data_IF_813039180364
#
_entry.id   IF_813039180364
#
_cell.length_a   1.000
_cell.length_b   1.000
_cell.length_c   1.000
_cell.angle_alpha   90.00
_cell.angle_beta   90.00
_cell.angle_gamma   90.00
#
_symmetry.space_group_name_H-M   'P 1'
#
loop_
_entity.id
_entity.type
_entity.pdbx_description
1 polymer ?
#
# COMPACT_ATOMS: atom_id res chain seq x y z
N UNK A 1 37.79 9.20 -38.75
CA UNK A 1 36.92 9.96 -39.42
C UNK A 1 35.28 9.26 -39.42
N UNK A 2 34.09 9.78 -39.59
CA UNK A 2 32.25 9.59 -39.83
C UNK A 2 32.05 9.96 -38.20
N UNK A 3 31.84 11.35 -38.30
CA UNK A 3 30.65 12.62 -37.13
C UNK A 3 29.50 12.13 -38.25
N UNK A 4 28.44 11.54 -37.88
CA UNK A 4 27.17 11.89 -38.77
C UNK A 4 26.30 12.23 -37.54
N UNK A 5 26.31 13.54 -37.45
CA UNK A 5 24.95 13.92 -36.19
C UNK A 5 23.54 14.10 -37.31
N UNK A 6 22.02 14.43 -36.58
CA UNK A 6 21.11 14.82 -36.96
C UNK A 6 20.52 13.96 -37.40
N UNK A 7 19.18 12.95 -37.32
CA UNK A 7 17.81 13.53 -37.30
C UNK A 7 17.23 12.77 -35.99
N UNK A 8 17.09 13.52 -34.87
CA UNK A 8 16.14 13.54 -33.79
C UNK A 8 14.94 13.95 -34.47
N UNK A 9 14.10 12.93 -35.05
CA UNK A 9 12.77 13.13 -35.76
C UNK A 9 11.98 13.90 -35.18
N UNK A 10 11.66 14.79 -34.76
CA UNK A 10 10.66 15.87 -33.71
C UNK A 10 9.30 14.65 -33.87
N UNK A 11 8.69 14.60 -32.48
CA UNK A 11 7.33 13.69 -32.52
C UNK A 11 6.35 14.40 -32.56
N UNK A 12 5.59 15.07 -33.80
CA UNK A 12 4.41 15.77 -33.77
C UNK A 12 3.03 15.72 -33.29
N UNK A 13 2.31 15.61 -32.53
CA UNK A 13 1.30 15.65 -31.53
C UNK A 13 0.16 15.87 -32.59
N UNK A 14 -1.01 14.73 -33.34
CA UNK A 14 -1.83 15.07 -33.56
C UNK A 14 -2.36 13.88 -33.17
N UNK A 15 -3.75 13.90 -32.12
CA UNK A 15 -4.42 13.28 -31.46
C UNK A 15 -5.65 12.25 -32.47
N UNK A 16 -5.35 11.97 -33.70
CA UNK A 16 -6.20 11.47 -34.40
C UNK A 16 -6.42 10.10 -34.10
N UNK A 17 -7.47 9.25 -34.17
CA UNK A 17 -8.34 8.31 -33.96
C UNK A 17 -7.38 7.00 -34.75
N UNK A 18 -6.92 6.11 -34.48
CA UNK A 18 -5.97 5.06 -35.36
C UNK A 18 -4.63 5.32 -36.00
N UNK A 19 -3.87 6.47 -35.45
CA UNK A 19 -2.84 6.88 -35.93
C UNK A 19 -1.82 5.99 -34.67
N UNK A 20 -0.94 5.24 -35.32
CA UNK A 20 0.02 4.42 -34.65
C UNK A 20 1.17 5.70 -34.35
N UNK A 21 1.96 5.66 -32.91
CA UNK A 21 2.73 6.61 -32.45
C UNK A 21 3.88 5.32 -31.69
N UNK A 22 5.31 5.86 -31.96
CA UNK A 22 6.33 5.00 -31.25
C UNK A 22 7.07 5.92 -30.26
N UNK A 23 6.37 5.30 -28.79
CA UNK A 23 7.12 6.05 -27.75
C UNK A 23 8.79 5.21 -27.28
N UNK A 24 9.37 6.16 -27.45
CA UNK A 24 11.11 5.53 -26.71
C UNK A 24 11.44 6.09 -25.63
N UNK A 25 10.95 5.05 -24.16
CA UNK A 25 10.96 5.18 -23.16
C UNK A 25 12.07 4.75 -22.31
N UNK A 26 13.03 4.70 -21.35
CA UNK A 26 13.85 4.29 -20.14
C UNK A 26 13.11 3.39 -19.71
N UNK A 27 11.80 3.68 -19.29
CA UNK A 27 11.23 2.69 -18.22
C UNK A 27 9.65 2.65 -18.83
N UNK A 28 8.78 1.94 -17.91
CA UNK A 28 7.43 1.70 -18.76
C UNK A 28 7.06 0.76 -17.30
N UNK A 29 5.68 1.59 -16.78
CA UNK A 29 5.01 0.55 -15.52
C UNK A 29 3.38 0.83 -16.33
N UNK A 30 3.06 -0.85 -16.15
CA UNK A 30 1.93 -1.05 -16.75
C UNK A 30 1.50 -1.36 -15.22
N UNK A 31 0.10 -0.46 -15.25
CA UNK A 31 -0.92 0.00 -14.26
C UNK A 31 -2.16 -0.22 -14.84
N UNK A 32 -2.46 -1.46 -15.49
CA UNK A 32 -3.41 -0.74 -16.91
C UNK A 32 -4.45 -2.04 -16.25
N UNK A 33 -4.59 -2.37 -14.90
CA UNK A 33 -5.69 -3.29 -14.63
C UNK A 33 -5.56 -4.72 -14.56
N UNK A 34 -6.77 -5.62 -14.29
CA UNK A 34 -6.62 -7.06 -14.29
C UNK A 34 -6.39 -7.61 -15.01
N UNK A 35 -7.02 -6.97 -16.76
CA UNK A 35 -6.47 -7.49 -18.34
C UNK A 35 -5.66 -6.96 -18.64
N UNK A 36 -4.65 -6.31 -17.58
CA UNK A 36 -3.39 -6.00 -18.34
C UNK A 36 -3.06 -6.70 -19.73
N UNK A 37 -2.82 -5.67 -20.21
CA UNK A 37 -2.21 -5.65 -22.11
C UNK A 37 -0.60 -5.54 -21.40
N UNK A 38 -0.19 -5.36 -20.88
CA UNK A 38 1.51 -5.03 -21.01
C UNK A 38 1.82 -6.41 -19.86
N UNK A 39 1.04 -7.18 -19.36
CA UNK A 39 1.20 -8.66 -18.42
C UNK A 39 1.38 -9.36 -19.46
N UNK A 40 0.06 -9.12 -20.10
CA UNK A 40 -0.02 -10.61 -21.46
C UNK A 40 1.44 -9.99 -22.50
N UNK A 41 2.02 -9.29 -22.87
CA UNK A 41 2.23 -8.69 -23.78
C UNK A 41 3.95 -9.47 -23.58
N UNK A 42 4.04 -8.89 -22.33
CA UNK A 42 5.79 -9.66 -22.13
C UNK A 42 5.41 -11.64 -21.27
N UNK A 43 4.12 -12.12 -21.53
CA UNK A 43 4.06 -13.47 -21.52
C UNK A 43 4.30 -13.72 -19.91
N UNK A 44 3.67 -12.82 -19.10
CA UNK A 44 3.72 -12.70 -17.73
C UNK A 44 2.23 -13.92 -16.91
N UNK A 45 2.03 -14.65 -16.47
CA UNK A 45 1.32 -15.34 -16.37
C UNK A 45 1.06 -14.93 -14.62
N UNK A 46 -0.52 -15.48 -14.81
CA UNK A 46 -1.63 -15.54 -13.01
C UNK A 46 -1.55 -16.54 -12.81
N UNK A 47 -0.60 -16.44 -11.36
CA UNK A 47 -0.89 -17.84 -10.96
C UNK A 47 -1.96 -18.10 -9.51
N UNK A 48 -2.52 -19.06 -9.48
CA UNK A 48 -3.21 -18.78 -8.40
C UNK A 48 -5.38 -19.73 -9.07
N UNK A 49 -6.03 -19.59 -7.78
CA UNK A 49 -7.63 -20.60 -8.13
C UNK A 49 -8.26 -19.84 -9.15
N UNK A 50 -8.98 -21.08 -10.12
CA UNK A 50 -9.95 -20.29 -10.91
C UNK A 50 -11.44 -20.61 -10.19
N UNK A 51 -11.69 -20.70 -9.13
CA UNK A 51 -12.63 -20.81 -8.64
C UNK A 51 -13.15 -19.19 -8.24
N UNK A 52 -13.88 -18.63 -9.20
CA UNK A 52 -14.30 -17.02 -9.02
C UNK A 52 -16.01 -16.84 -8.44
N UNK A 53 -15.77 -16.65 -6.78
CA UNK A 53 -17.12 -16.27 -6.32
C UNK A 53 -17.54 -14.95 -7.45
N UNK A 54 -18.79 -15.07 -7.52
CA UNK A 54 -19.95 -14.04 -7.91
C UNK A 54 -19.65 -13.10 -6.87
N UNK A 55 -19.64 -11.73 -7.26
CA UNK A 55 -19.94 -10.45 -5.98
C UNK A 55 -21.02 -9.88 -6.54
N UNK A 56 -22.34 -9.35 -6.44
CA UNK A 56 -22.73 -8.30 -6.56
C UNK A 56 -22.51 -6.92 -5.79
N UNK A 57 -22.26 -5.76 -6.13
CA UNK A 57 -22.14 -4.61 -5.01
C UNK A 57 -23.11 -3.42 -5.65
N UNK A 58 -23.75 -2.98 -4.59
CA UNK A 58 -24.29 -2.01 -4.32
C UNK A 58 -24.17 -0.50 -3.54
N UNK A 59 -24.02 0.23 -4.18
CA UNK A 59 -23.63 1.59 -3.19
C UNK A 59 -25.64 2.09 -3.15
N UNK A 60 -25.87 2.18 -1.98
CA UNK A 60 -27.13 3.22 -2.04
C UNK A 60 -27.63 3.56 -0.78
N UNK A 61 -28.55 4.34 -0.64
CA UNK A 61 -29.28 4.59 0.84
C UNK A 61 -30.62 3.73 0.92
N UNK A 62 -30.25 3.10 2.19
CA UNK A 62 -30.71 1.55 2.37
C UNK A 62 -31.72 2.31 3.40
N UNK A 63 -33.38 1.49 2.93
CA UNK A 63 -34.17 1.24 4.05
C UNK A 63 -34.76 0.23 4.80
N UNK A 64 -34.79 -0.10 5.65
CA UNK A 64 -34.35 -1.45 6.69
C UNK A 64 -34.37 -1.57 7.94
N UNK A 65 -35.04 -2.01 8.66
CA UNK A 65 -34.79 -2.66 10.15
C UNK A 65 -34.30 -3.06 10.70
N UNK A 66 -32.90 -3.41 9.73
CA UNK A 66 -31.98 -4.10 10.38
C UNK A 66 -30.70 -3.19 10.57
N UNK A 67 -31.01 -3.54 12.27
CA UNK A 67 -30.10 -2.39 13.16
C UNK A 67 -28.68 -2.29 12.91
N UNK A 68 -27.78 -2.82 12.29
CA UNK A 68 -26.30 -2.72 11.93
C UNK A 68 -26.19 -2.29 10.33
N UNK A 69 -26.76 -1.83 9.93
CA UNK A 69 -25.99 -1.36 8.18
C UNK A 69 -25.39 0.18 8.73
N UNK A 70 -25.31 0.76 9.98
CA UNK A 70 -24.43 1.63 10.13
C UNK A 70 -23.29 1.29 10.60
N UNK A 71 -23.14 0.62 11.04
CA UNK A 71 -21.47 -0.43 11.18
C UNK A 71 -21.37 -1.62 10.36
N UNK A 72 -19.81 -1.76 9.86
CA UNK A 72 -19.21 -2.80 9.31
C UNK A 72 -19.65 -3.81 9.84
N UNK A 73 -20.27 -4.61 9.16
CA UNK A 73 -20.64 -6.26 9.63
C UNK A 73 -21.02 -7.12 8.42
N UNK A 74 -20.35 -8.27 8.83
CA UNK A 74 -20.57 -9.67 7.85
C UNK A 74 -21.43 -10.42 8.46
N UNK A 75 -22.63 -10.44 7.13
CA UNK A 75 -23.93 -11.47 7.83
C UNK A 75 -23.87 -12.57 6.23
N UNK A 76 -23.94 -14.02 7.50
CA UNK A 76 -23.70 -15.34 7.04
C UNK A 76 -25.42 -15.32 6.80
N UNK A 77 -25.46 -16.39 6.41
CA UNK A 77 -27.15 -16.77 5.28
C UNK A 77 -26.78 -18.03 5.45
N UNK A 78 -27.87 -19.08 5.07
CA UNK A 78 -27.89 -20.15 3.98
C UNK A 78 -28.35 -19.96 2.59
N UNK A 79 -28.35 -18.48 2.54
CA UNK A 79 -28.77 -17.88 1.10
C UNK A 79 -27.56 -16.79 0.48
N UNK A 80 -26.27 -17.12 1.33
CA UNK A 80 -24.72 -16.65 0.92
C UNK A 80 -24.57 -15.60 2.18
N UNK A 81 -23.35 -15.21 1.87
CA UNK A 81 -22.51 -13.98 2.74
C UNK A 81 -23.06 -12.65 2.00
N UNK A 82 -23.03 -11.48 3.21
CA UNK A 82 -23.71 -10.26 2.65
C UNK A 82 -22.32 -9.20 3.67
N UNK A 83 -21.36 -8.42 2.89
CA UNK A 83 -20.60 -7.49 3.42
C UNK A 83 -21.02 -6.27 3.57
N UNK A 84 -21.50 -5.57 4.58
CA UNK A 84 -22.08 -4.39 4.33
C UNK A 84 -20.83 -2.99 5.26
N UNK A 85 -20.61 -2.18 4.35
CA UNK A 85 -19.62 -1.06 4.38
C UNK A 85 -20.30 0.11 4.58
N UNK A 86 -20.84 0.92 5.99
CA UNK A 86 -21.38 2.29 6.19
C UNK A 86 -20.31 2.99 4.96
N UNK A 87 -21.24 4.27 4.34
CA UNK A 87 -20.68 5.28 3.62
C UNK A 87 -20.84 6.54 3.62
N UNK A 88 -20.00 7.34 3.15
CA UNK A 88 -20.21 8.84 3.34
C UNK A 88 -21.76 9.14 3.05
N UNK A 89 -22.26 10.30 3.32
CA UNK A 89 -23.58 11.00 3.06
C UNK A 89 -24.84 9.88 2.89
N UNK A 90 -24.83 8.84 3.91
CA UNK A 90 -25.25 8.08 4.85
C UNK A 90 -26.32 7.16 3.76
N UNK A 91 -25.18 7.08 2.65
CA UNK A 91 -25.37 5.52 2.13
C UNK A 91 -24.34 4.47 2.71
N UNK A 92 -24.63 3.13 2.15
CA UNK A 92 -23.66 2.01 2.41
C UNK A 92 -23.96 1.20 0.93
N UNK A 93 -22.70 0.46 1.21
CA UNK A 93 -22.14 -0.46 0.48
C UNK A 93 -22.57 -1.84 0.80
N UNK A 94 -23.42 -2.63 0.14
CA UNK A 94 -23.50 -4.01 0.47
C UNK A 94 -22.54 -4.80 -0.82
N UNK A 95 -22.18 -6.07 -0.78
CA UNK A 95 -21.08 -7.13 -1.10
C UNK A 95 -22.10 -7.89 -0.84
N UNK A 96 -22.57 -8.52 -1.89
CA UNK A 96 -23.78 -9.56 -1.64
C UNK A 96 -23.12 -10.83 -2.96
N UNK A 97 -23.11 -11.89 -2.22
CA UNK A 97 -22.43 -13.47 -2.13
C UNK A 97 -23.27 -13.84 -3.60
N UNK A 98 -23.43 -14.14 -4.92
CA UNK A 98 -24.64 -14.58 -5.84
C UNK A 98 -24.11 -15.83 -5.62
N UNK A 99 -25.32 -16.87 -5.94
CA UNK A 99 -24.68 -18.37 -6.46
C UNK A 99 -24.69 -18.37 -7.78
N UNK A 100 -24.03 -19.22 -7.83
CA UNK A 100 -23.24 -19.72 -9.11
C UNK A 100 -24.10 -19.57 -10.50
N UNK A 101 -25.44 -20.20 -10.25
CA UNK A 101 -26.07 -19.84 -11.36
C UNK A 101 -26.26 -18.47 -11.86
N UNK A 102 -26.00 -17.64 -11.30
CA UNK A 102 -25.57 -15.96 -11.98
C UNK A 102 -24.39 -15.74 -12.78
N UNK A 103 -23.29 -17.08 -12.67
CA UNK A 103 -22.21 -16.71 -13.77
C UNK A 103 -22.55 -16.63 -14.96
N UNK A 104 -23.48 -16.63 -15.39
CA UNK A 104 -23.51 -16.43 -17.40
C UNK A 104 -24.60 -15.33 -18.11
N UNK A 105 -25.01 -14.46 -16.78
CA UNK A 105 -26.32 -13.80 -17.14
C UNK A 105 -25.78 -12.33 -17.51
N UNK A 106 -25.51 -11.56 -18.82
CA UNK A 106 -25.43 -10.48 -19.73
C UNK A 106 -26.80 -9.95 -19.45
N UNK A 107 -27.45 -9.26 -18.34
CA UNK A 107 -28.48 -8.52 -18.14
C UNK A 107 -27.99 -7.33 -18.33
N UNK A 108 -29.38 -6.38 -19.19
CA UNK A 108 -29.40 -4.75 -18.95
C UNK A 108 -29.02 -4.39 -17.44
N UNK A 109 -28.47 -3.20 -17.34
CA UNK A 109 -28.28 -2.75 -16.33
C UNK A 109 -28.97 -2.89 -14.85
N UNK A 110 -30.02 -2.10 -15.66
CA UNK A 110 -31.47 -2.02 -14.36
C UNK A 110 -31.92 -3.74 -13.71
N UNK A 111 -31.77 -4.77 -14.70
CA UNK A 111 -31.84 -6.12 -14.02
C UNK A 111 -30.67 -6.66 -12.59
N UNK A 112 -29.81 -6.08 -13.24
CA UNK A 112 -28.36 -6.97 -11.83
C UNK A 112 -28.93 -6.25 -10.92
N UNK A 113 -28.94 -4.90 -10.40
CA UNK A 113 -29.38 -4.03 -9.16
C UNK A 113 -30.92 -4.76 -8.34
N UNK A 114 -31.57 -5.26 -9.18
CA UNK A 114 -32.52 -5.79 -8.60
C UNK A 114 -32.90 -7.26 -8.15
N UNK A 115 -31.69 -7.74 -8.75
CA UNK A 115 -31.08 -9.39 -8.77
C UNK A 115 -30.10 -9.03 -7.53
N UNK A 116 -29.39 -8.61 -7.12
CA UNK A 116 -28.45 -8.31 -6.01
C UNK A 116 -29.08 -8.16 -5.15
N UNK A 117 -30.14 -6.90 -5.04
CA UNK A 117 -31.29 -6.89 -3.92
C UNK A 117 -31.92 -8.19 -3.31
N UNK A 118 -32.67 -8.57 -4.36
CA UNK A 118 -32.88 -9.61 -4.17
C UNK A 118 -32.75 -11.22 -3.65
N UNK A 119 -31.59 -11.26 -3.78
CA UNK A 119 -29.99 -12.37 -2.90
C UNK A 119 -29.95 -11.51 -1.69
N UNK A 120 -29.95 -10.25 -1.67
CA UNK A 120 -29.75 -9.21 0.07
C UNK A 120 -30.60 -9.83 1.14
N UNK A 121 -32.05 -9.30 0.30
CA UNK A 121 -33.18 -9.17 0.97
C UNK A 121 -33.43 -11.04 1.72
N UNK A 122 -33.14 -12.00 1.01
CA UNK A 122 -33.29 -13.53 1.33
C UNK A 122 -32.25 -13.54 2.27
N UNK A 123 -31.36 -13.11 2.30
CA UNK A 123 -30.00 -13.25 3.11
C UNK A 123 -30.19 -12.33 4.64
N UNK A 124 -31.09 -11.05 4.68
CA UNK A 124 -31.29 -10.73 5.32
C UNK A 124 -32.58 -10.94 6.42
N UNK A 125 -33.16 -11.72 5.94
CA UNK A 125 -34.92 -12.32 6.42
C UNK A 125 -34.29 -12.86 8.30
N UNK A 126 -34.98 -12.19 9.03
CA UNK A 126 -36.64 -11.43 8.88
C UNK A 126 -36.07 -9.90 8.58
N UNK A 127 -35.40 -9.57 8.35
CA UNK A 127 -35.34 -7.98 7.93
C UNK A 127 -35.58 -7.92 6.62
N UNK A 128 -36.50 -6.44 6.53
CA UNK A 128 -36.49 -5.65 5.09
C UNK A 128 -35.37 -4.83 4.89
N UNK A 129 -35.25 -5.51 3.45
CA UNK A 129 -34.94 -4.32 3.01
C UNK A 129 -34.86 -3.53 1.72
N UNK A 130 -35.14 -2.44 1.30
CA UNK A 130 -35.31 -1.77 0.40
C UNK A 130 -34.31 -0.66 0.18
N UNK A 131 -34.47 0.00 -1.27
CA UNK A 131 -33.53 1.37 -1.01
C UNK A 131 -34.80 2.37 -1.82
N UNK A 132 -34.11 3.74 -1.35
CA UNK A 132 -34.47 4.88 -1.97
C UNK A 132 -33.75 5.75 -3.11
N UNK A 133 -32.31 4.97 -2.79
CA UNK A 133 -31.61 5.79 -3.73
C UNK A 133 -30.57 4.89 -4.23
N UNK A 134 -30.03 4.43 -5.66
CA UNK A 134 -28.67 3.87 -5.59
C UNK A 134 -27.81 4.30 -6.85
N UNK A 135 -26.72 4.89 -6.42
CA UNK A 135 -25.61 5.40 -6.89
C UNK A 135 -25.11 4.61 -7.85
N UNK A 136 -24.45 3.14 -7.97
CA UNK A 136 -23.59 2.71 -8.40
C UNK A 136 -24.02 1.00 -8.04
N UNK A 137 -23.69 0.44 -9.14
CA UNK A 137 -23.55 -1.23 -8.85
C UNK A 137 -23.17 -1.95 -9.78
N UNK A 138 -22.13 -2.81 -9.96
CA UNK A 138 -21.46 -3.83 -10.48
C UNK A 138 -21.87 -5.49 -10.17
N UNK A 139 -21.37 -6.21 -10.75
CA UNK A 139 -21.37 -7.80 -10.39
C UNK A 139 -19.48 -8.25 -10.53
N UNK A 140 -18.99 -8.11 -9.88
CA UNK A 140 -17.70 -8.91 -9.62
C UNK A 140 -16.98 -10.21 -10.02
N UNK A 141 -16.68 -10.32 -10.79
CA UNK A 141 -15.80 -12.05 -10.98
C UNK A 141 -14.34 -11.97 -10.69
N UNK A 142 -13.98 -11.94 -9.62
CA UNK A 142 -12.73 -11.55 -9.16
C UNK A 142 -11.82 -13.02 -8.77
N UNK A 143 -11.36 -13.57 -9.26
CA UNK A 143 -10.49 -14.43 -9.00
C UNK A 143 -9.31 -14.17 -8.14
N UNK A 144 -8.60 -14.63 -7.46
CA UNK A 144 -7.19 -14.81 -6.50
C UNK A 144 -5.93 -15.12 -7.20
N UNK A 145 -5.35 -14.35 -7.61
CA UNK A 145 -4.57 -14.84 -9.00
C UNK A 145 -3.23 -13.80 -8.48
N UNK A 146 -1.49 -14.23 -8.50
CA UNK A 146 -0.98 -13.18 -8.33
C UNK A 146 0.08 -13.21 -9.85
N UNK A 147 0.57 -12.29 -10.37
CA UNK A 147 1.86 -12.66 -11.38
C UNK A 147 2.93 -13.13 -10.96
N UNK A 148 3.67 -14.18 -11.98
CA UNK A 148 4.75 -14.80 -11.58
C UNK A 148 5.97 -13.99 -11.60
N UNK A 149 5.95 -12.59 -12.39
CA UNK A 149 6.96 -11.69 -12.53
C UNK A 149 5.97 -10.12 -12.45
N UNK A 150 6.84 -9.71 -11.82
CA UNK A 150 6.54 -7.61 -11.99
C UNK A 150 7.27 -7.10 -12.92
N UNK A 151 8.28 -7.36 -12.86
CA UNK A 151 9.44 -6.89 -13.60
C UNK A 151 9.94 -7.50 -14.61
N UNK A 152 9.82 -7.55 -15.92
CA UNK A 152 10.55 -7.38 -16.92
C UNK A 152 12.15 -6.51 -17.37
N UNK A 153 13.02 -7.42 -16.68
CA UNK A 153 15.00 -6.66 -16.98
C UNK A 153 14.70 -5.55 -16.23
N UNK A 154 13.97 -5.37 -15.22
CA UNK A 154 13.99 -4.14 -14.45
C UNK A 154 14.05 -3.01 -15.00
N UNK A 155 13.45 -3.06 -16.64
CA UNK A 155 12.84 -1.62 -17.56
C UNK A 155 11.27 -1.75 -17.77
N UNK A 156 10.69 -2.39 -16.92
CA UNK A 156 9.22 -2.81 -17.37
C UNK A 156 8.94 -3.58 -15.85
N UNK A 157 7.92 -2.87 -15.61
CA UNK A 157 7.23 -3.06 -14.31
C UNK A 157 6.04 -2.75 -14.35
N UNK A 158 5.28 -3.89 -13.59
CA UNK A 158 3.65 -4.09 -13.44
C UNK A 158 3.33 -3.71 -12.02
N UNK A 159 2.57 -2.96 -11.93
CA UNK A 159 1.51 -2.98 -10.64
C UNK A 159 0.18 -3.15 -10.44
N UNK A 160 -0.04 -3.04 -8.99
CA UNK A 160 -1.70 -3.33 -8.89
C UNK A 160 -2.18 -4.66 -9.19
N UNK A 161 -3.35 -4.12 -9.97
CA UNK A 161 -4.28 -5.13 -10.19
C UNK A 161 -3.99 -6.10 -11.96
N UNK A 162 -2.79 -5.35 -12.23
CA UNK A 162 -1.99 -5.76 -13.48
C UNK A 162 -1.40 -7.40 -12.81
N UNK A 163 -1.02 -7.26 -11.70
CA UNK A 163 -0.34 -8.16 -11.04
C UNK A 163 -0.38 -8.89 -9.59
N UNK A 164 -1.48 -8.62 -9.34
CA UNK A 164 -2.55 -9.14 -8.57
C UNK A 164 -3.82 -8.97 -8.18
N UNK A 165 -4.98 -10.01 -7.93
CA UNK A 165 -6.27 -9.71 -7.91
C UNK A 165 -6.70 -10.70 -7.00
N UNK A 166 -7.68 -10.41 -6.22
CA UNK A 166 -8.22 -10.92 -4.75
C UNK A 166 -9.79 -10.64 -5.00
N UNK A 167 -10.34 -11.18 -3.72
CA UNK A 167 -11.39 -10.74 -3.68
C UNK A 167 -11.80 -9.69 -2.55
N UNK A 168 -12.74 -9.13 -2.60
CA UNK A 168 -13.16 -7.51 -2.33
C UNK A 168 -13.59 -7.86 -0.65
N UNK A 169 -13.84 -8.61 -0.39
CA UNK A 169 -14.03 -9.35 1.00
C UNK A 169 -13.10 -8.26 1.93
N UNK A 170 -11.66 -8.41 2.05
CA UNK A 170 -10.31 -7.84 2.76
C UNK A 170 -10.53 -6.22 2.47
N UNK A 171 -10.98 -5.76 1.56
CA UNK A 171 -11.26 -3.94 1.30
C UNK A 171 -9.44 -3.75 1.02
N UNK A 172 -8.72 -4.82 0.28
CA UNK A 172 -7.21 -4.47 -0.12
C UNK A 172 -6.95 -4.30 -1.29
N UNK A 173 -7.49 -4.17 -2.13
CA UNK A 173 -7.40 -3.89 -3.59
C UNK A 173 -6.94 -2.79 -4.11
N UNK A 174 -7.18 -1.45 -3.71
CA UNK A 174 -6.68 -0.22 -4.17
C UNK A 174 -5.75 -0.17 -3.24
N UNK A 175 -5.61 -0.51 -1.54
CA UNK A 175 -4.69 -0.21 -0.74
C UNK A 175 -3.14 -0.55 -1.26
N UNK A 176 -3.38 -2.05 -1.08
CA UNK A 176 -2.02 -2.53 -1.86
C UNK A 176 -1.41 -2.45 -3.45
N UNK A 177 -2.14 -2.05 -4.11
CA UNK A 177 -1.92 -1.13 -5.43
C UNK A 177 -1.21 0.03 -5.21
N UNK A 178 -1.80 0.79 -4.44
CA UNK A 178 -0.86 2.24 -4.33
C UNK A 178 0.38 2.09 -3.51
N UNK A 179 0.33 0.85 -2.40
CA UNK A 179 1.73 0.74 -2.03
C UNK A 179 2.86 -0.05 -3.08
N UNK A 180 2.25 -0.57 -4.17
CA UNK A 180 2.82 -1.22 -5.21
C UNK A 180 3.95 0.34 -6.12
N UNK A 181 2.74 1.19 -6.18
CA UNK A 181 3.23 2.48 -6.84
C UNK A 181 4.26 3.12 -5.83
N UNK A 182 3.37 3.13 -4.59
CA UNK A 182 4.27 4.35 -3.82
C UNK A 182 5.91 3.56 -3.61
N UNK A 183 5.97 2.17 -3.25
CA UNK A 183 7.42 1.51 -3.53
C UNK A 183 8.01 1.73 -4.40
N UNK A 184 7.62 1.99 -5.63
CA UNK A 184 8.67 1.86 -6.90
C UNK A 184 8.97 3.31 -7.27
N UNK A 185 7.96 4.13 -6.65
CA UNK A 185 8.28 5.43 -7.48
C UNK A 185 9.62 6.50 -6.78
N UNK A 186 9.94 5.93 -5.78
CA UNK A 186 11.18 6.66 -5.21
C UNK A 186 12.48 5.39 -5.53
N UNK A 187 11.97 4.48 -5.78
CA UNK A 187 13.20 3.83 -6.18
C UNK A 187 13.63 4.34 -7.56
N UNK A 188 12.46 4.31 -8.70
CA UNK A 188 12.24 4.56 -10.06
C UNK A 188 12.86 6.27 -10.19
N UNK A 189 12.65 7.20 -9.38
CA UNK A 189 13.10 8.41 -9.14
C UNK A 189 14.51 8.56 -8.94
N UNK A 190 14.62 8.21 -7.87
CA UNK A 190 16.56 7.66 -7.70
C UNK A 190 17.47 7.61 -8.44
N UNK A 191 17.14 6.24 -9.21
CA UNK A 191 17.76 5.68 -10.18
C UNK A 191 17.66 6.74 -11.82
N UNK A 192 16.80 7.68 -11.85
CA UNK A 192 16.52 8.36 -12.88
C UNK A 192 17.35 9.91 -12.51
N UNK A 193 17.52 10.01 -11.52
CA UNK A 193 18.62 10.79 -10.78
C UNK A 193 19.72 10.80 -10.47
N UNK A 194 19.94 9.87 -10.81
CA UNK A 194 21.34 9.00 -10.79
C UNK A 194 21.87 9.10 -9.03
N UNK A 195 20.65 9.40 -8.21
CA UNK A 195 21.12 9.18 -6.53
C UNK A 195 21.16 7.86 -6.68
N UNK A 196 20.42 7.09 -7.31
CA UNK A 196 20.48 5.66 -6.77
C UNK A 196 20.96 4.71 -8.08
N UNK A 197 21.89 3.13 -7.63
CA UNK A 197 22.34 2.45 -8.93
C UNK A 197 20.98 1.75 -9.33
N UNK A 198 21.15 1.11 -10.47
CA UNK A 198 19.52 0.52 -11.29
C UNK A 198 19.59 -0.94 -10.34
N UNK A 199 20.60 -1.35 -9.83
CA UNK A 199 20.06 -2.74 -9.11
C UNK A 199 19.00 -2.51 -8.13
N UNK A 200 19.12 -1.03 -7.45
CA UNK A 200 17.65 -1.26 -6.64
C UNK A 200 16.66 -1.49 -7.28
N UNK A 201 16.05 -1.24 -8.13
CA UNK A 201 15.20 -1.57 -9.00
C UNK A 201 14.02 -3.33 -9.04
N UNK A 202 15.53 -4.07 -8.83
CA UNK A 202 15.53 -5.46 -8.38
C UNK A 202 14.50 -5.44 -6.73
N UNK A 203 14.57 -4.60 -6.28
CA UNK A 203 14.03 -4.93 -4.99
C UNK A 203 12.37 -4.90 -4.90
N UNK A 204 12.09 -4.17 -5.66
CA UNK A 204 10.55 -3.88 -5.87
C UNK A 204 9.63 -5.03 -5.84
N UNK A 205 10.29 -6.49 -7.33
CA UNK A 205 9.83 -7.59 -7.35
C UNK A 205 10.08 -8.52 -5.87
N UNK A 206 10.86 -8.08 -5.67
CA UNK A 206 11.47 -9.41 -4.01
C UNK A 206 10.56 -8.59 -2.55
N UNK A 207 10.23 -7.13 -2.52
CA UNK A 207 9.45 -7.05 -1.97
C UNK A 207 7.70 -6.75 -1.94
N UNK A 208 7.36 -6.55 -3.69
CA UNK A 208 5.99 -6.52 -3.22
C UNK A 208 5.44 -7.78 -3.55
N UNK A 209 6.06 -9.07 -4.29
CA UNK A 209 5.40 -10.06 -4.93
C UNK A 209 5.08 -10.98 -3.25
N UNK A 210 5.78 -10.87 -2.79
CA UNK A 210 5.38 -11.54 -1.15
C UNK A 210 4.14 -11.18 -0.57
N UNK A 211 4.35 -9.88 -0.50
CA UNK A 211 3.54 -9.23 0.06
C UNK A 211 1.80 -9.55 -1.03
N UNK A 212 2.07 -9.41 -2.01
CA UNK A 212 0.91 -9.92 -2.69
C UNK A 212 0.85 -11.24 -2.71
N UNK A 213 1.38 -12.46 -2.44
CA UNK A 213 1.25 -13.60 -1.91
C UNK A 213 1.04 -14.10 -0.59
N UNK A 214 1.12 -13.29 0.42
CA UNK A 214 0.57 -13.22 1.46
C UNK A 214 -1.14 -12.80 1.58
N UNK A 215 -1.35 -11.91 0.68
CA UNK A 215 -2.32 -11.18 0.83
C UNK A 215 -3.53 -12.58 0.34
N UNK A 216 -3.04 -13.13 -0.89
CA UNK A 216 -3.76 -13.88 -0.94
C UNK A 216 -4.56 -15.45 -0.91
N UNK A 217 -2.99 -15.89 0.33
CA UNK A 217 -3.33 -16.36 1.30
C UNK A 217 -4.02 -16.55 2.50
N UNK A 218 -4.07 -15.27 2.80
CA UNK A 218 -5.36 -14.19 3.73
C UNK A 218 -6.64 -14.57 3.26
N UNK A 219 -6.36 -14.02 1.76
CA UNK A 219 -8.04 -13.91 0.91
C UNK A 219 -8.42 -15.66 1.10
N UNK A 220 -7.58 -16.30 0.96
CA UNK A 220 -8.13 -17.71 1.00
C UNK A 220 -8.82 -18.63 2.51
N UNK A 221 -7.90 -18.35 3.29
CA UNK A 221 -8.13 -18.33 5.31
C UNK A 221 -9.19 -17.81 4.79
N UNK A 222 -9.56 -16.62 4.58
CA UNK A 222 -11.02 -15.97 5.00
C UNK A 222 -12.16 -16.18 4.03
N UNK A 223 -11.98 -16.92 2.75
CA UNK A 223 -12.61 -17.43 1.94
C UNK A 223 -13.59 -18.81 3.05
N UNK A 224 -12.52 -19.83 3.26
CA UNK A 224 -13.09 -21.12 3.87
C UNK A 224 -13.76 -20.60 4.94
N UNK A 225 -13.50 -19.48 6.09
CA UNK A 225 -14.65 -19.22 7.38
C UNK A 225 -15.45 -18.77 6.39
N UNK A 226 -15.71 -18.00 5.89
CA UNK A 226 -16.97 -16.90 5.28
C UNK A 226 -17.89 -18.00 4.34
N UNK A 227 -17.51 -19.10 3.68
CA UNK A 227 -18.25 -20.59 3.11
C UNK A 227 -18.86 -21.78 4.10
N UNK A 228 -18.06 -21.46 5.24
CA UNK A 228 -18.32 -22.80 6.04
C UNK A 228 -20.09 -22.30 7.11
N UNK A 229 -20.59 -23.50 6.95
CA UNK A 229 -21.79 -23.90 7.73
C UNK A 229 -21.50 -23.53 9.32
N UNK A 230 -20.41 -23.34 9.58
CA UNK A 230 -19.76 -23.67 11.10
C UNK A 230 -20.30 -22.00 11.98
N UNK A 231 -20.95 -21.63 12.95
CA UNK A 231 -21.41 -21.42 13.97
C UNK A 231 -20.14 -19.67 14.28
N UNK A 232 -20.01 -18.56 14.44
CA UNK A 232 -19.54 -17.60 14.50
C UNK A 232 -18.40 -17.84 15.92
N UNK A 233 -18.10 -18.93 16.56
CA UNK A 233 -17.43 -18.66 17.67
C UNK A 233 -15.82 -20.13 17.93
N UNK A 234 -16.11 -20.85 16.39
CA UNK A 234 -14.73 -21.50 17.31
C UNK A 234 -13.60 -20.46 16.84
N UNK A 235 -12.41 -20.82 17.91
CA UNK A 235 -11.14 -20.26 17.69
C UNK A 235 -10.42 -19.81 16.09
N UNK A 236 -10.74 -20.72 15.43
CA UNK A 236 -10.04 -20.24 14.19
C UNK A 236 -10.61 -19.21 13.60
N UNK A 237 -12.09 -19.10 13.48
CA UNK A 237 -12.70 -18.20 12.90
C UNK A 237 -12.24 -16.29 13.52
N UNK A 238 -12.23 -16.94 15.09
CA UNK A 238 -11.09 -15.05 15.81
C UNK A 238 -9.78 -15.25 15.53
N UNK A 239 -8.97 -16.19 14.98
CA UNK A 239 -7.79 -16.32 14.64
C UNK A 239 -7.70 -15.60 13.59
N UNK A 240 -8.56 -16.12 12.10
CA UNK A 240 -8.90 -15.37 10.90
C UNK A 240 -9.10 -14.09 10.68
N UNK A 241 -9.60 -13.56 12.02
CA UNK A 241 -10.52 -11.72 12.16
C UNK A 241 -9.05 -11.41 12.65
N UNK A 242 -8.67 -11.88 13.60
CA UNK A 242 -6.91 -11.29 14.00
C UNK A 242 -6.07 -10.78 13.35
N UNK A 243 -6.20 -11.79 11.69
CA UNK A 243 -5.09 -11.78 10.67
C UNK A 243 -5.14 -10.87 10.33
N UNK A 244 -6.65 -10.77 10.13
CA UNK A 244 -7.54 -9.60 9.02
C UNK A 244 -7.35 -8.61 9.49
N UNK A 245 -7.30 -8.13 10.62
CA UNK A 245 -7.08 -6.77 11.72
C UNK A 245 -5.46 -6.22 11.37
N UNK A 246 -4.89 -7.24 11.50
CA UNK A 246 -3.28 -7.13 11.51
C UNK A 246 -2.97 -6.78 10.23
N UNK A 247 -3.48 -7.55 9.17
CA UNK A 247 -2.75 -7.34 7.48
C UNK A 247 -3.66 -6.33 7.06
N UNK A 248 -4.73 -6.10 7.75
CA UNK A 248 -5.77 -5.33 6.89
C UNK A 248 -5.34 -3.55 6.97
N UNK A 249 -4.85 -3.37 7.96
CA UNK A 249 -4.15 -1.98 8.23
C UNK A 249 -2.88 -1.77 7.30
N UNK A 250 -2.57 -3.00 6.61
CA UNK A 250 -1.21 -2.67 6.00
C UNK A 250 -0.16 -2.27 6.75
N UNK A 251 -0.33 -2.13 7.72
CA UNK A 251 1.10 -1.65 8.95
C UNK A 251 2.13 -2.64 9.59
N UNK A 252 1.68 -4.25 9.14
CA UNK A 252 2.39 -5.01 9.35
C UNK A 252 3.36 -5.52 8.50
N UNK A 253 3.32 -5.04 7.11
CA UNK A 253 4.10 -5.59 5.95
C UNK A 253 5.89 -5.22 6.66
N UNK A 254 6.51 -6.44 6.46
CA UNK A 254 7.81 -6.61 6.93
C UNK A 254 8.52 -7.26 5.50
N UNK A 255 9.46 -6.39 5.02
CA UNK A 255 10.50 -6.68 3.94
C UNK A 255 11.75 -7.74 4.18
N UNK A 256 12.32 -8.89 3.68
CA UNK A 256 13.11 -9.46 3.84
C UNK A 256 14.33 -8.93 3.37
N UNK A 257 15.29 -9.10 4.15
CA UNK A 257 17.07 -8.44 4.24
C UNK A 257 17.13 -8.20 2.47
N UNK A 258 17.63 -7.25 1.96
CA UNK A 258 18.14 -7.06 0.68
C UNK A 258 19.05 -6.34 0.83
N UNK A 259 19.04 -5.15 -0.38
CA UNK A 259 19.99 -4.23 -0.53
C UNK A 259 19.75 -2.97 0.04
N UNK A 260 18.46 -2.86 0.70
CA UNK A 260 17.82 -1.54 1.16
C UNK A 260 17.54 -1.71 2.58
N UNK A 261 17.29 -3.46 3.17
CA UNK A 261 16.96 -3.51 3.93
C UNK A 261 18.00 -4.25 4.80
N UNK A 262 19.00 -4.21 5.48
CA UNK A 262 19.77 -4.56 6.11
C UNK A 262 19.81 -6.07 7.20
N UNK A 263 20.25 -7.36 6.90
CA UNK A 263 20.33 -8.61 7.59
C UNK A 263 20.28 -8.25 9.54
N UNK A 264 19.46 -9.60 9.74
CA UNK A 264 19.95 -9.29 11.37
C UNK A 264 21.52 -9.06 11.70
N UNK A 265 21.92 -9.92 11.04
CA UNK A 265 23.78 -9.76 11.30
C UNK A 265 24.24 -8.37 10.83
N UNK A 266 23.69 -7.18 10.34
CA UNK A 266 23.85 -6.23 9.94
C UNK A 266 24.01 -5.09 10.64
N UNK A 267 22.97 -5.46 11.59
CA UNK A 267 21.98 -4.42 12.63
C UNK A 267 22.19 -5.34 13.89
N UNK A 268 21.90 -3.79 15.42
CA UNK A 268 21.91 -4.29 16.59
C UNK A 268 20.47 -3.85 16.83
N UNK A 269 19.76 -5.01 16.69
CA UNK A 269 18.18 -4.50 16.33
C UNK A 269 17.79 -4.28 17.85
N UNK A 270 18.72 -4.96 19.15
CA UNK A 270 18.38 -4.63 20.69
C UNK A 270 18.30 -2.97 20.87
N UNK A 271 19.32 -1.85 20.59
CA UNK A 271 19.29 -1.17 20.52
C UNK A 271 18.10 0.06 19.99
N UNK A 272 17.15 -0.90 19.46
CA UNK A 272 15.89 -0.02 19.04
C UNK A 272 14.88 -1.42 19.16
N UNK A 273 14.55 -2.34 19.99
CA UNK A 273 13.86 -3.74 19.88
C UNK A 273 12.23 -3.07 19.38
N UNK A 274 11.70 -1.83 19.30
CA UNK A 274 10.12 -1.51 18.74
C UNK A 274 10.13 -1.24 16.74
N UNK A 275 11.64 -1.32 16.79
CA UNK A 275 12.01 -0.44 15.09
C UNK A 275 11.93 -1.92 14.40
N UNK A 276 11.70 -2.58 14.04
CA UNK A 276 12.15 -3.85 13.45
C UNK A 276 12.24 -3.46 11.73
N UNK A 277 13.72 -3.94 11.67
CA UNK A 277 14.07 -3.74 10.21
C UNK A 277 12.73 -3.79 8.78
N UNK A 278 12.80 -3.43 7.64
CA UNK A 278 12.18 -4.01 7.24
C UNK A 278 10.93 -3.35 7.28
N UNK A 279 10.17 -3.20 8.31
CA UNK A 279 8.83 -2.53 8.79
C UNK A 279 8.71 -0.84 8.66
N UNK A 280 7.67 -0.80 8.19
CA UNK A 280 7.08 0.90 8.29
C UNK A 280 7.45 1.72 9.86
N UNK A 281 8.02 2.85 9.71
CA UNK A 281 8.21 3.41 10.72
C UNK A 281 7.15 3.70 11.56
N UNK A 282 6.89 3.54 12.51
CA UNK A 282 5.76 3.99 13.97
C UNK A 282 5.98 5.19 13.84
N UNK A 283 4.80 6.07 13.94
CA UNK A 283 4.72 7.37 14.55
C UNK A 283 4.35 7.15 16.06
N UNK A 284 4.94 8.44 17.01
CA UNK A 284 4.87 8.39 18.06
C UNK A 284 4.36 9.92 18.44
N UNK A 285 4.00 10.58 19.43
CA UNK A 285 3.97 11.66 19.50
C UNK A 285 5.44 12.39 19.70
N UNK A 286 5.99 13.47 19.75
CA UNK A 286 6.96 14.01 19.87
C UNK A 286 7.29 15.36 20.46
N UNK A 287 8.07 16.22 20.81
CA UNK A 287 8.01 17.62 21.14
C UNK A 287 8.61 18.56 20.40
N UNK A 288 8.47 19.37 19.73
CA UNK A 288 9.60 19.75 18.37
C UNK A 288 9.95 20.88 20.02
N UNK A 289 11.49 21.14 19.83
CA UNK A 289 12.17 21.62 20.95
C UNK A 289 12.56 23.27 20.44
N UNK A 290 12.34 23.63 19.50
CA UNK A 290 12.24 25.38 19.03
C UNK A 290 10.87 25.93 19.02
N UNK A 291 9.72 25.01 18.89
CA UNK A 291 8.45 25.34 19.61
C UNK A 291 8.01 25.01 20.59
N UNK A 292 8.19 24.14 21.50
CA UNK A 292 7.60 23.42 22.56
C UNK A 292 5.60 22.52 21.55
N UNK A 293 6.13 22.91 20.20
CA UNK A 293 4.51 22.04 19.87
C UNK A 293 4.92 20.73 19.96
N UNK A 294 3.87 19.73 20.11
CA UNK A 294 3.18 18.41 20.35
C UNK A 294 3.26 18.05 18.92
N UNK A 295 3.74 17.04 18.00
CA UNK A 295 2.97 16.72 16.85
C UNK A 295 3.62 14.85 16.50
N UNK A 296 2.65 13.86 16.03
CA UNK A 296 3.48 13.17 15.69
C UNK A 296 4.45 13.11 14.80
N UNK A 297 5.54 11.83 14.92
CA UNK A 297 6.41 11.53 14.20
C UNK A 297 6.93 11.35 12.67
N UNK A 298 5.56 10.83 12.64
CA UNK A 298 5.23 10.50 10.83
C UNK A 298 5.68 12.29 10.05
N UNK A 299 5.07 12.89 10.72
CA UNK A 299 4.74 14.28 10.30
C UNK A 299 6.14 14.85 9.57
N UNK A 300 7.28 14.61 10.27
CA UNK A 300 8.24 14.64 9.73
C UNK A 300 9.25 13.90 8.42
N UNK A 301 8.26 12.84 7.93
CA UNK A 301 8.50 12.08 7.14
C UNK A 301 7.41 12.36 5.75
N UNK A 302 7.65 13.83 5.08
CA UNK A 302 6.82 13.66 4.18
C UNK A 302 7.83 13.04 2.84
N UNK A 303 6.60 12.43 1.66
CA UNK A 303 7.14 11.92 0.57
C UNK A 303 7.72 12.33 -0.24
N UNK A 304 9.10 13.04 0.10
CA UNK A 304 9.70 13.97 -1.58
C UNK A 304 11.26 13.16 -1.40
N UNK A 305 10.73 11.87 -1.51
CA UNK A 305 12.24 11.02 -2.30
C UNK A 305 13.81 11.04 -1.32
N UNK A 306 13.63 11.64 -0.36
CA UNK A 306 15.03 11.86 0.65
C UNK A 306 15.33 10.88 1.65
N UNK A 307 15.69 10.38 1.97
CA UNK A 307 16.38 9.88 2.57
C UNK A 307 16.22 10.11 4.13
N UNK A 308 16.42 8.96 5.97
CA UNK A 308 15.90 9.79 7.07
C UNK A 308 17.10 9.00 8.07
N UNK A 309 17.66 9.78 8.56
CA UNK A 309 19.38 9.04 9.38
C UNK A 309 18.27 9.99 10.49
N UNK A 310 17.49 9.23 11.39
CA UNK A 310 17.49 9.25 12.78
C UNK A 310 18.43 8.97 14.09
N UNK A 311 18.15 9.99 14.98
CA UNK A 311 19.71 10.17 15.81
C UNK A 311 18.52 9.69 17.07
N UNK A 312 18.77 8.54 17.91
CA UNK A 312 18.60 8.82 19.59
C UNK A 312 19.49 8.83 20.50
N UNK A 313 18.98 10.13 20.51
CA UNK A 313 20.50 10.51 21.57
C UNK A 313 20.12 10.29 22.85
N UNK A 314 19.12 9.64 23.34
CA UNK A 314 19.13 9.22 24.79
C UNK A 314 19.02 10.44 25.99
N UNK A 315 19.67 10.13 27.13
CA UNK A 315 19.16 11.11 27.95
C UNK A 315 20.18 11.92 27.71
N UNK A 316 20.67 13.29 27.13
CA UNK A 316 21.44 14.00 27.01
C UNK A 316 21.48 15.01 28.15
N UNK A 317 20.33 15.22 28.97
CA UNK A 317 20.18 16.16 30.15
C UNK A 317 20.91 15.65 31.44
N UNK A 318 21.10 14.69 31.59
CA UNK A 318 21.85 14.13 32.85
C UNK A 318 22.78 13.36 32.68
N UNK A 319 23.20 13.55 31.11
CA UNK A 319 24.65 13.35 30.98
C UNK A 319 24.91 13.31 29.83
N UNK A 320 26.59 14.77 30.20
CA UNK A 320 26.93 15.58 30.08
C UNK A 320 27.96 15.08 28.83
N UNK A 321 28.67 13.42 29.10
CA UNK A 321 29.18 12.52 28.03
C UNK A 321 28.45 12.47 27.31
N UNK A 322 27.30 11.98 27.19
CA UNK A 322 26.24 11.60 26.13
C UNK A 322 25.90 12.78 25.15
N UNK A 323 25.83 13.90 25.73
CA UNK A 323 25.62 15.01 24.94
C UNK A 323 27.17 15.27 23.87
N UNK A 324 27.96 15.49 24.63
CA UNK A 324 29.40 15.44 23.69
C UNK A 324 29.84 13.82 22.86
N UNK A 325 28.81 13.06 22.93
CA UNK A 325 28.99 12.12 22.24
C UNK A 325 28.45 12.03 20.57
N UNK A 326 26.53 13.14 21.49
CA UNK A 326 25.95 13.58 20.04
C UNK A 326 26.42 14.53 19.07
N UNK A 327 26.99 15.19 19.81
CA UNK A 327 27.60 16.20 18.86
C UNK A 327 28.99 16.22 18.37
N UNK A 328 29.89 15.05 19.11
CA UNK A 328 31.38 14.53 18.06
C UNK A 328 30.19 13.94 16.95
N UNK A 329 29.41 13.21 17.17
CA UNK A 329 28.49 12.51 15.39
C UNK A 329 28.15 13.86 14.64
N UNK A 330 28.01 14.70 15.26
CA UNK A 330 27.81 15.39 14.63
C UNK A 330 28.50 16.59 13.15
N UNK A 331 29.93 16.28 13.59
CA UNK A 331 30.59 16.26 12.95
C UNK A 331 30.79 15.32 12.14
N UNK A 332 30.53 14.08 12.34
CA UNK A 332 30.98 13.15 10.96
C UNK A 332 29.95 12.87 10.40
N UNK A 333 28.63 13.31 10.72
CA UNK A 333 27.56 13.95 10.01
C UNK A 333 27.63 14.69 9.31
N UNK A 334 28.13 16.24 9.18
CA UNK A 334 28.61 17.06 8.32
C UNK A 334 29.59 16.83 7.58
N UNK A 335 30.48 15.81 7.65
CA UNK A 335 31.50 14.95 6.81
C UNK A 335 30.83 14.16 5.36
N UNK A 336 29.39 13.30 6.28
CA UNK A 336 29.07 12.45 5.59
C UNK A 336 27.71 13.12 4.29
N UNK A 337 27.32 14.51 4.85
CA UNK A 337 26.47 15.52 4.35
C UNK A 337 27.10 16.13 3.10
N UNK A 338 28.25 16.33 3.56
CA UNK A 338 29.08 17.00 2.25
C UNK A 338 29.49 16.31 1.01
N UNK A 339 29.88 14.74 1.45
CA UNK A 339 29.88 13.62 0.49
C UNK A 339 28.76 13.65 -0.37
N UNK A 340 27.50 13.47 0.67
CA UNK A 340 26.43 13.42 -0.57
C UNK A 340 25.72 14.59 -1.01
N UNK A 341 26.48 15.73 -1.18
CA UNK A 341 25.89 16.94 -1.28
C UNK A 341 25.89 16.33 -3.00
N UNK A 342 26.55 16.07 -3.88
CA UNK A 342 26.51 15.96 -5.40
C UNK A 342 25.12 14.95 -5.77
N UNK A 343 24.49 14.47 -4.81
CA UNK A 343 22.98 14.00 -5.11
C UNK A 343 22.55 14.67 -4.65
N UNK A 344 22.07 15.81 -4.03
CA UNK A 344 21.36 16.39 -3.65
C UNK A 344 20.87 17.03 -4.84
N UNK A 345 19.14 17.64 -4.26
CA UNK A 345 18.85 18.30 -6.12
C UNK A 345 18.57 19.99 -5.55
N UNK A 346 18.52 20.85 -5.91
CA UNK A 346 17.72 21.40 -5.78
C UNK A 346 17.28 22.59 -4.41
N UNK A 347 16.17 22.04 -4.68
CA UNK A 347 14.94 21.51 -3.30
C UNK A 347 14.69 21.07 -2.70
N UNK A 348 15.46 19.87 -2.74
CA UNK A 348 15.37 18.46 -1.62
C UNK A 348 16.38 18.25 -1.42
N UNK A 349 16.91 17.94 0.30
CA UNK A 349 18.13 17.00 0.38
C UNK A 349 18.03 15.48 0.41
N UNK A 350 19.51 14.78 -0.25
CA UNK A 350 19.01 13.45 -0.45
C UNK A 350 19.16 12.59 0.85
N UNK A 351 19.51 13.29 1.89
CA UNK A 351 19.77 12.75 3.64
C UNK A 351 18.86 13.83 4.28
N UNK A 352 18.12 13.84 5.41
CA UNK A 352 17.42 14.34 5.98
C UNK A 352 17.64 13.52 7.45
N UNK A 353 18.77 14.59 8.43
CA UNK A 353 18.95 14.00 9.88
C UNK A 353 17.82 14.99 10.87
N UNK A 354 17.32 13.69 11.76
CA UNK A 354 16.66 14.09 12.62
C UNK A 354 16.81 13.65 14.22
N UNK A 355 17.23 14.48 14.89
CA UNK A 355 17.39 14.17 16.58
C UNK A 355 16.26 14.17 17.09
N UNK A 356 16.28 12.89 18.16
CA UNK A 356 15.34 12.86 19.07
C UNK A 356 16.13 12.68 20.52
N UNK A 357 16.36 13.46 21.18
CA UNK A 357 16.22 13.27 22.90
C UNK A 357 15.39 13.10 23.79
N UNK A 358 16.11 12.26 24.81
CA UNK A 358 15.00 12.24 26.21
C UNK A 358 15.70 13.23 27.43
N UNK A 359 14.14 14.18 27.40
CA UNK A 359 14.36 14.93 28.29
C UNK A 359 13.03 15.84 28.08
N UNK A 360 13.53 16.92 28.86
CA UNK A 360 12.22 18.48 28.59
C UNK A 360 12.53 19.27 27.58
N UNK A 361 11.44 20.29 26.99
CA UNK A 361 12.06 21.04 26.31
C UNK A 361 12.77 22.15 26.64
N UNK A 362 12.72 22.94 27.83
CA UNK A 362 12.92 23.41 28.95
C UNK A 362 14.40 23.54 29.44
N UNK A 363 14.97 22.07 29.43
CA UNK A 363 16.20 21.88 30.16
C UNK A 363 17.83 21.93 28.86
N UNK A 364 17.40 22.29 27.22
CA UNK A 364 17.92 22.33 26.60
C UNK A 364 17.53 23.56 25.66
N UNK A 365 18.92 24.14 25.21
CA UNK A 365 18.79 24.84 23.61
C UNK A 365 18.87 24.22 22.34
N UNK A 366 18.83 24.64 21.53
CA UNK A 366 19.08 24.33 19.97
C UNK A 366 20.24 24.65 19.98
N UNK A 367 20.92 25.44 20.55
CA UNK A 367 22.38 25.82 20.42
C UNK A 367 23.44 24.67 21.48
N UNK A 368 22.78 24.24 22.03
CA UNK A 368 23.39 22.96 23.05
C UNK A 368 23.84 21.51 21.93
N UNK A 369 23.39 21.60 20.54
CA UNK A 369 23.26 20.68 19.42
C UNK A 369 24.42 21.15 18.65
N UNK A 370 24.88 20.45 17.75
CA UNK A 370 25.86 20.61 16.68
C UNK A 370 24.58 21.32 15.64
N UNK A 371 24.92 22.19 14.75
CA UNK A 371 24.48 22.92 13.92
C UNK A 371 24.04 22.21 12.32
N UNK A 372 24.19 20.68 12.67
CA UNK A 372 23.72 19.98 11.93
C UNK A 372 22.30 19.32 12.22
N UNK A 373 22.07 18.90 13.21
CA UNK A 373 21.09 18.71 14.12
C UNK A 373 19.60 19.76 13.74
N UNK A 374 20.04 20.94 13.84
CA UNK A 374 19.09 22.28 13.74
C UNK A 374 19.07 22.86 12.41
N UNK A 375 19.15 22.40 11.13
CA UNK A 375 18.71 22.86 10.04
C UNK A 375 17.69 22.25 9.56
#
# INVERSE_FOLDING_TARGET
SGRDGERDTEPVLTGEEGSLKTIRAKYVIGSDGAHSWVRRWLGFEMEGDSTNAVWGVVDAILDSDFPDFRRHCTILSQHGTILSVPRENGMTRLYVQLPDSMKDICLTDAAQVVKIMAVARRSLFPYTLEYSYCDWWTIYRVGRRVANHFTYKQRVFLGGDAVHTHTPKGGQGMNVSMQDAYNLGWKLGGVLRGQLRPSVLATYESERRPVAQDLIKLDTSMGRVLAGETMSETPEVLQVYEQLRNYGSGANICYSPNILVASPQQSQQHLAAHLRLGMRFPSHPVVNLASAITMESQSLLPSNGSWRLWVFAGNVVACPAQLKRVNSLGEKLCALTARLAALQMLSTPFLEILLLYKGRVEEMEVSDFHPIFTR
#
